data_IF_768304806492
#
_entry.id   IF_768304806492
#
_cell.length_a   1.000
_cell.length_b   1.000
_cell.length_c   1.000
_cell.angle_alpha   90.00
_cell.angle_beta   90.00
_cell.angle_gamma   90.00
#
_symmetry.space_group_name_H-M   'P 1'
#
loop_
_entity.id
_entity.type
_entity.pdbx_description
1 polymer ?
#
# COMPACT_ATOMS: atom_id res chain seq x y z
N UNK A 1 17.22 -9.19 21.33
CA UNK A 1 16.52 -7.70 19.85
C UNK A 1 17.21 -8.37 18.19
N UNK A 2 15.80 -8.59 17.93
CA UNK A 2 15.56 -9.36 16.23
C UNK A 2 16.02 -7.76 15.57
N UNK A 3 16.93 -8.70 14.20
CA UNK A 3 17.19 -8.37 13.39
C UNK A 3 16.15 -7.59 12.26
N UNK A 4 16.15 -6.76 11.12
CA UNK A 4 15.17 -6.42 10.80
C UNK A 4 15.52 -6.40 9.08
N UNK A 5 15.03 -7.32 8.39
CA UNK A 5 15.24 -7.27 6.52
C UNK A 5 13.91 -7.04 5.43
N UNK A 6 14.20 -6.32 4.70
CA UNK A 6 13.12 -5.45 4.45
C UNK A 6 13.22 -5.89 2.76
N UNK A 7 12.17 -6.65 2.33
CA UNK A 7 12.21 -7.17 0.65
C UNK A 7 11.24 -5.94 0.11
N UNK A 8 12.21 -4.84 -0.68
CA UNK A 8 11.81 -3.13 -1.30
C UNK A 8 11.37 -3.38 -2.68
N UNK A 9 10.47 -2.69 -2.85
CA UNK A 9 10.13 -1.90 -3.83
C UNK A 9 9.65 -0.80 -4.15
N UNK A 10 9.78 0.00 -2.95
CA UNK A 10 9.83 1.03 -2.91
C UNK A 10 10.76 1.58 -1.76
N UNK A 11 11.85 2.86 -2.40
CA UNK A 11 12.67 3.19 -1.80
C UNK A 11 12.27 3.58 -0.66
N UNK A 12 11.37 5.25 -0.19
CA UNK A 12 11.08 5.80 0.49
C UNK A 12 10.21 5.33 2.16
N UNK A 13 9.64 4.03 1.82
CA UNK A 13 9.21 3.44 2.49
C UNK A 13 10.20 2.36 3.75
N UNK A 14 11.14 2.24 2.88
CA UNK A 14 11.86 0.87 3.28
C UNK A 14 12.91 2.08 4.21
N UNK A 15 13.43 2.87 3.84
CA UNK A 15 14.15 4.32 4.52
C UNK A 15 13.51 4.33 6.33
N UNK A 16 11.89 4.64 5.71
CA UNK A 16 11.39 5.14 7.12
C UNK A 16 11.28 3.93 8.01
N UNK A 17 10.91 2.89 7.48
CA UNK A 17 10.70 1.54 8.55
C UNK A 17 12.48 1.53 9.34
N UNK A 18 13.33 1.57 8.40
CA UNK A 18 14.78 1.07 8.91
C UNK A 18 15.15 2.23 10.11
N UNK A 19 14.41 3.80 9.40
CA UNK A 19 14.82 4.95 10.23
C UNK A 19 14.05 4.80 11.94
N UNK A 20 12.37 4.63 11.54
CA UNK A 20 12.08 4.54 12.89
C UNK A 20 12.48 3.29 14.09
N UNK A 21 12.81 2.31 13.15
CA UNK A 21 13.60 1.35 14.13
C UNK A 21 14.88 1.45 14.80
N UNK A 22 15.70 2.20 13.80
CA UNK A 22 16.99 1.96 14.12
C UNK A 22 17.24 3.56 15.31
N UNK A 23 16.14 4.52 15.16
CA UNK A 23 15.82 5.55 16.18
C UNK A 23 15.88 4.97 17.82
N UNK A 24 16.02 3.94 17.99
CA UNK A 24 15.58 3.08 19.52
C UNK A 24 16.47 2.15 19.64
N UNK A 25 16.87 1.24 18.94
CA UNK A 25 17.60 0.07 18.99
C UNK A 25 19.04 -0.08 17.92
N UNK A 26 20.35 -0.47 18.43
CA UNK A 26 21.44 -0.94 17.75
C UNK A 26 20.94 -2.60 17.32
N UNK A 27 20.69 -2.37 16.40
CA UNK A 27 20.41 -3.45 15.39
C UNK A 27 20.54 -3.60 14.10
N UNK A 28 20.89 -4.65 13.50
CA UNK A 28 21.33 -4.85 11.84
C UNK A 28 19.62 -4.48 11.36
N UNK A 29 20.10 -4.00 9.86
CA UNK A 29 19.13 -3.40 9.04
C UNK A 29 19.33 -3.79 7.68
N UNK A 30 18.42 -5.08 7.35
CA UNK A 30 18.91 -5.38 5.49
C UNK A 30 17.61 -4.98 4.47
N UNK A 31 18.22 -4.45 3.87
CA UNK A 31 17.08 -3.89 2.39
C UNK A 31 17.85 -4.81 0.75
N UNK A 32 16.84 -5.41 0.91
CA UNK A 32 16.95 -6.47 -0.74
C UNK A 32 15.86 -6.14 -1.54
N UNK A 33 16.34 -5.43 -3.28
CA UNK A 33 15.87 -5.02 -3.62
C UNK A 33 14.83 -5.73 -4.63
N UNK A 34 13.58 -6.00 -4.93
CA UNK A 34 13.08 -7.01 -5.81
C UNK A 34 12.74 -6.12 -7.20
N UNK A 35 13.98 -6.45 -7.88
CA UNK A 35 13.81 -6.33 -9.78
C UNK A 35 13.65 -4.85 -9.66
N UNK A 36 14.53 -4.03 -8.85
CA UNK A 36 14.45 -2.39 -8.83
C UNK A 36 15.59 -2.00 -10.26
N UNK A 37 15.00 -0.94 -10.68
CA UNK A 37 15.78 -0.44 -12.04
C UNK A 37 16.58 0.84 -10.87
N UNK A 38 17.05 0.47 -9.74
CA UNK A 38 18.06 1.36 -9.38
C UNK A 38 19.60 0.92 -9.47
N UNK A 39 20.00 1.04 -10.36
CA UNK A 39 21.48 0.97 -10.67
C UNK A 39 22.51 1.37 -9.36
N UNK A 40 22.16 2.65 -9.03
CA UNK A 40 22.88 3.21 -7.63
C UNK A 40 22.66 4.21 -6.74
N UNK A 41 22.38 2.99 -5.71
CA UNK A 41 21.79 3.30 -4.90
C UNK A 41 22.80 3.71 -3.56
N UNK A 42 23.05 4.53 -3.03
CA UNK A 42 24.23 5.06 -1.90
C UNK A 42 23.00 4.96 -0.53
N UNK A 43 22.83 4.15 0.03
CA UNK A 43 22.59 3.82 1.65
C UNK A 43 22.74 4.82 2.26
N UNK A 44 22.06 6.03 2.85
CA UNK A 44 23.06 6.43 4.11
C UNK A 44 23.41 5.46 5.05
N UNK A 45 24.65 5.85 5.28
CA UNK A 45 25.39 5.22 5.81
C UNK A 45 24.83 5.62 7.60
N UNK A 46 25.09 4.11 8.07
CA UNK A 46 24.26 4.54 9.31
C UNK A 46 22.87 3.84 9.63
N UNK A 47 22.10 3.76 8.72
CA UNK A 47 20.32 3.78 9.24
C UNK A 47 20.68 2.13 8.23
N UNK A 48 21.24 1.55 7.53
CA UNK A 48 21.42 -0.29 6.70
C UNK A 48 22.49 -0.66 7.05
N UNK A 49 22.81 -1.71 6.98
CA UNK A 49 23.65 -2.81 7.06
C UNK A 49 24.20 -3.24 6.15
N UNK A 50 23.09 -3.56 5.03
CA UNK A 50 23.44 -4.05 3.95
C UNK A 50 22.13 -3.85 2.69
N UNK A 51 22.57 -3.05 2.06
CA UNK A 51 21.51 -3.23 0.80
C UNK A 51 21.95 -4.13 -0.69
N UNK A 52 21.11 -5.34 -0.84
CA UNK A 52 21.56 -6.32 -2.33
C UNK A 52 20.43 -5.53 -2.97
N UNK A 53 20.53 -5.34 -4.20
CA UNK A 53 19.81 -5.36 -5.17
C UNK A 53 20.40 -6.39 -6.36
N UNK A 54 18.80 -7.37 -7.02
CA UNK A 54 19.08 -8.54 -7.57
C UNK A 54 18.27 -8.40 -8.79
N UNK A 55 18.47 -8.36 -9.74
CA UNK A 55 17.78 -8.57 -11.25
C UNK A 55 17.08 -10.21 -11.33
N UNK A 56 16.39 -10.92 -11.49
CA UNK A 56 15.58 -12.14 -11.29
C UNK A 56 14.84 -12.19 -12.83
N UNK A 57 14.55 -13.13 -13.65
CA UNK A 57 13.92 -13.27 -14.51
C UNK A 57 12.30 -14.20 -13.91
N UNK A 58 13.00 -14.59 -12.76
CA UNK A 58 11.39 -15.13 -12.19
C UNK A 58 11.67 -15.13 -10.61
N UNK A 59 10.76 -15.21 -9.95
CA UNK A 59 10.57 -15.81 -8.64
C UNK A 59 10.87 -16.45 -8.15
N UNK A 60 11.19 -17.71 -8.65
CA UNK A 60 11.78 -18.71 -8.04
C UNK A 60 13.51 -18.41 -8.19
N UNK A 61 14.04 -18.03 -9.29
CA UNK A 61 15.44 -17.49 -8.89
C UNK A 61 16.09 -16.66 -7.83
N UNK A 62 14.64 -15.35 -7.64
CA UNK A 62 15.09 -14.44 -6.65
C UNK A 62 14.80 -15.43 -5.41
N UNK A 63 13.99 -16.33 -5.47
CA UNK A 63 14.23 -16.71 -4.08
C UNK A 63 15.26 -18.11 -3.25
N UNK A 64 15.78 -18.64 -4.74
CA UNK A 64 17.22 -19.26 -5.02
C UNK A 64 18.46 -18.40 -3.84
N UNK A 65 18.37 -16.79 -4.63
CA UNK A 65 19.13 -15.69 -3.94
C UNK A 65 19.31 -15.59 -2.84
N UNK A 66 17.21 -15.41 -2.51
CA UNK A 66 17.43 -15.23 -1.04
C UNK A 66 17.51 -16.37 -0.10
N UNK A 67 17.28 -17.66 -0.47
CA UNK A 67 17.43 -18.35 0.47
C UNK A 67 19.42 -18.64 0.77
N UNK A 68 19.83 -18.30 -0.30
CA UNK A 68 21.57 -18.60 -0.15
C UNK A 68 21.78 -17.48 0.43
N UNK A 69 21.16 -15.93 0.44
CA UNK A 69 22.10 -15.00 1.43
C UNK A 69 21.29 -15.08 2.82
N UNK A 70 20.73 -15.84 2.83
CA UNK A 70 19.95 -15.88 4.03
C UNK A 70 20.69 -17.21 4.83
N UNK A 71 21.34 -18.25 4.39
CA UNK A 71 22.36 -19.02 4.52
C UNK A 71 23.46 -18.29 4.86
N UNK A 72 24.07 -17.60 4.48
CA UNK A 72 25.76 -16.64 4.21
C UNK A 72 25.48 -15.48 5.59
N UNK A 73 24.35 -15.63 6.63
CA UNK A 73 23.81 -14.40 7.56
C UNK A 73 23.73 -15.28 8.52
N UNK A 74 24.18 -15.06 10.05
CA UNK A 74 24.31 -15.24 11.21
C UNK A 74 23.42 -14.44 11.93
N UNK A 75 21.51 -15.43 12.22
CA UNK A 75 20.65 -14.17 13.02
C UNK A 75 20.45 -15.32 13.76
N UNK A 76 20.72 -14.04 15.50
CA UNK A 76 20.61 -14.82 16.63
C UNK A 76 18.83 -15.15 17.17
N UNK A 77 17.89 -14.31 16.11
CA UNK A 77 16.79 -14.91 16.73
C UNK A 77 16.09 -14.58 15.19
N UNK A 78 15.04 -15.41 14.82
CA UNK A 78 14.37 -14.84 13.47
C UNK A 78 13.97 -13.66 13.36
N UNK A 79 14.32 -12.64 12.55
CA UNK A 79 14.44 -11.39 11.85
C UNK A 79 12.96 -10.96 11.76
N UNK A 80 12.83 -9.56 11.86
CA UNK A 80 11.40 -9.34 11.24
C UNK A 80 11.87 -9.00 10.10
N UNK A 81 10.45 -9.35 8.84
CA UNK A 81 10.19 -8.57 7.70
C UNK A 81 9.07 -7.73 7.61
N UNK A 82 9.94 -6.88 6.69
CA UNK A 82 8.67 -5.82 5.87
C UNK A 82 8.67 -6.01 4.93
N UNK A 83 7.24 -5.62 3.88
CA UNK A 83 7.29 -5.80 2.72
C UNK A 83 6.82 -4.68 2.01
N UNK A 84 7.70 -3.76 0.85
CA UNK A 84 7.11 -2.48 0.39
C UNK A 84 6.84 -2.16 -0.99
N UNK A 85 6.37 -3.39 -1.00
CA UNK A 85 5.65 -3.54 -2.71
C UNK A 85 4.53 -4.48 -2.83
N UNK A 86 3.48 -4.43 -3.54
CA UNK A 86 2.34 -5.63 -3.95
C UNK A 86 3.53 -7.09 -4.31
N UNK A 87 4.13 -6.39 -5.18
CA UNK A 87 5.11 -7.40 -5.55
C UNK A 87 5.75 -8.15 -4.73
N UNK A 88 6.82 -7.57 -3.76
CA UNK A 88 7.14 -8.16 -2.13
C UNK A 88 6.10 -9.10 -1.30
N UNK A 89 5.10 -8.29 -0.95
CA UNK A 89 4.06 -9.26 -0.58
C UNK A 89 3.78 -10.43 -1.53
N UNK A 90 3.09 -10.34 -3.17
CA UNK A 90 3.32 -11.35 -3.70
C UNK A 90 4.00 -12.73 -3.66
N UNK A 91 5.59 -11.71 -3.79
CA UNK A 91 6.51 -13.19 -3.42
C UNK A 91 6.87 -13.85 -2.67
N UNK A 92 6.58 -12.87 -1.29
CA UNK A 92 6.27 -13.76 0.20
C UNK A 92 5.65 -14.96 0.29
N UNK A 93 4.22 -14.42 -0.24
CA UNK A 93 3.02 -15.12 -0.14
C UNK A 93 2.84 -16.34 -1.06
N UNK A 94 4.01 -16.46 -2.19
CA UNK A 94 4.20 -17.53 -2.86
C UNK A 94 4.81 -18.88 -2.06
N UNK A 95 6.37 -17.75 -1.44
CA UNK A 95 7.16 -18.73 -0.40
C UNK A 95 6.79 -19.21 0.82
N UNK A 96 5.37 -18.96 1.50
CA UNK A 96 5.20 -18.84 2.48
C UNK A 96 6.01 -19.09 3.65
N UNK A 97 5.63 -20.44 3.12
CA UNK A 97 6.08 -21.31 4.76
C UNK A 97 7.38 -21.38 4.98
N UNK A 98 8.26 -21.18 3.78
CA UNK A 98 9.58 -21.19 3.88
C UNK A 98 10.01 -19.67 5.02
N UNK A 99 9.52 -18.48 4.14
CA UNK A 99 9.35 -17.57 5.42
C UNK A 99 8.73 -17.75 6.45
N UNK A 100 7.74 -18.03 6.76
CA UNK A 100 7.34 -18.21 8.31
C UNK A 100 9.01 -19.18 9.24
N UNK A 101 8.96 -19.89 8.38
CA UNK A 101 10.50 -21.07 9.39
C UNK A 101 11.17 -19.63 9.19
N UNK A 102 11.67 -18.80 8.87
CA UNK A 102 13.03 -17.77 8.80
C UNK A 102 12.85 -16.71 9.45
N UNK A 103 11.47 -15.94 9.30
CA UNK A 103 11.16 -14.90 9.96
C UNK A 103 10.24 -14.84 10.44
N UNK A 104 9.64 -13.29 11.14
CA UNK A 104 8.65 -13.31 12.02
C UNK A 104 8.46 -11.78 10.60
N UNK A 105 6.37 -12.24 10.45
CA UNK A 105 6.18 -11.52 8.77
C UNK A 105 5.46 -10.58 9.79
N UNK A 106 5.16 -9.21 9.21
CA UNK A 106 4.57 -8.26 9.30
C UNK A 106 3.23 -8.25 8.26
N UNK A 107 3.34 -9.02 7.52
CA UNK A 107 1.98 -8.58 6.23
C UNK A 107 0.72 -9.82 6.85
N UNK A 108 0.03 -9.74 6.43
CA UNK A 108 -1.20 -10.16 6.28
C UNK A 108 -1.60 -11.54 5.65
N UNK A 109 -2.57 -12.51 5.95
CA UNK A 109 -2.30 -14.15 5.18
C UNK A 109 -2.84 -13.87 4.06
N UNK A 110 -1.91 -14.94 2.99
CA UNK A 110 -2.18 -15.01 1.49
C UNK A 110 -3.85 -14.72 0.87
N UNK A 111 -4.44 -15.01 1.93
CA UNK A 111 -5.83 -14.99 1.53
C UNK A 111 -6.61 -13.97 1.39
N UNK A 112 -5.49 -12.98 2.16
CA UNK A 112 -5.80 -11.09 2.59
C UNK A 112 -5.12 -10.56 1.26
N UNK A 113 -3.85 -10.95 1.21
CA UNK A 113 -3.22 -10.78 -0.07
C UNK A 113 -3.57 -10.85 -1.24
N UNK A 114 -4.26 -11.80 -1.60
CA UNK A 114 -4.42 -12.06 -2.46
C UNK A 114 -6.07 -11.67 -3.26
N UNK A 115 -6.42 -11.51 -2.38
CA UNK A 115 -8.09 -10.67 -2.29
C UNK A 115 -7.69 -9.16 -2.85
N UNK A 116 -6.89 -8.40 -2.11
CA UNK A 116 -6.23 -7.03 -1.98
C UNK A 116 -5.35 -5.89 -2.88
N UNK A 117 -4.49 -7.23 -3.45
CA UNK A 117 -4.05 -6.71 -4.57
C UNK A 117 -4.13 -7.10 -5.74
N UNK A 118 -5.75 -7.68 -6.04
CA UNK A 118 -6.18 -7.68 -7.06
C UNK A 118 -7.43 -6.81 -6.87
N UNK A 119 -7.65 -5.82 -7.63
CA UNK A 119 -8.96 -4.94 -7.53
C UNK A 119 -10.59 -5.28 -7.73
N UNK A 120 -10.07 -6.23 -8.52
CA UNK A 120 -11.38 -7.05 -9.41
C UNK A 120 -11.97 -7.88 -7.93
N UNK A 121 -11.07 -8.93 -7.30
CA UNK A 121 -11.59 -9.72 -6.15
C UNK A 121 -11.65 -8.62 -4.78
N UNK A 122 -10.57 -7.45 -4.51
CA UNK A 122 -11.53 -6.69 -3.49
C UNK A 122 -12.44 -5.91 -3.74
N UNK A 123 -13.03 -5.57 -5.33
CA UNK A 123 -14.53 -4.73 -5.13
C UNK A 123 -15.64 -6.04 -4.59
N UNK A 124 -14.96 -7.51 -5.21
CA UNK A 124 -16.19 -8.24 -4.99
C UNK A 124 -16.39 -8.57 -3.51
N UNK A 125 -15.27 -8.71 -2.64
CA UNK A 125 -14.74 -8.74 -1.25
C UNK A 125 -15.60 -7.38 -0.36
N UNK A 126 -15.41 -6.74 -0.88
CA UNK A 126 -15.97 -5.11 -0.69
C UNK A 126 -17.24 -5.15 -0.47
N UNK A 127 -18.07 -5.63 -1.45
CA UNK A 127 -19.65 -5.55 -1.80
C UNK A 127 -20.23 -6.59 -0.91
N UNK A 128 -19.37 -7.33 0.18
CA UNK A 128 -19.88 -7.87 1.14
C UNK A 128 -19.55 -7.55 2.65
N UNK A 129 -19.35 -6.37 2.40
CA UNK A 129 -19.37 -5.67 3.85
C UNK A 129 -19.87 -4.73 3.79
N UNK A 130 -20.13 -3.70 5.08
CA UNK A 130 -20.60 -2.75 4.96
C UNK A 130 -20.37 -1.18 4.66
N UNK A 131 -18.83 -1.76 3.92
CA UNK A 131 -18.18 -0.31 3.78
C UNK A 131 -18.76 0.13 2.66
N UNK A 132 -18.97 1.42 2.04
CA UNK A 132 -19.52 2.02 0.83
C UNK A 132 -18.08 2.16 0.02
N UNK A 133 -18.39 1.68 -1.14
CA UNK A 133 -17.44 1.91 -2.67
C UNK A 133 -18.27 2.64 -3.90
N UNK A 134 -17.63 2.68 -4.44
CA UNK A 134 -17.94 3.70 -5.80
C UNK A 134 -18.32 2.17 -6.79
N UNK A 135 -19.53 2.51 -7.00
CA UNK A 135 -20.11 1.20 -8.15
C UNK A 135 -18.96 1.05 -9.32
N UNK A 136 -18.68 -0.29 -9.49
CA UNK A 136 -18.03 -0.94 -10.08
C UNK A 136 -18.18 -2.11 -10.73
N UNK A 137 -17.61 -1.66 -12.63
CA UNK A 137 -17.97 -3.49 -12.84
C UNK A 137 -16.48 -3.63 -14.01
N UNK A 138 -16.44 -5.38 -13.71
CA UNK A 138 -15.35 -5.96 -14.20
C UNK A 138 -15.20 -5.71 -16.32
N UNK A 139 -14.75 -5.06 -16.95
CA UNK A 139 -14.71 -4.56 -18.39
C UNK A 139 -14.16 -6.33 -18.79
N UNK A 140 -14.72 -7.26 -19.78
CA UNK A 140 -14.51 -7.95 -20.17
C UNK A 140 -14.66 -8.19 -21.75
N UNK A 141 -15.80 -7.80 -22.05
CA UNK A 141 -16.17 -7.76 -23.01
C UNK A 141 -17.15 -6.76 -24.18
N UNK A 142 -17.08 -6.64 -25.41
CA UNK A 142 -17.68 -5.22 -25.55
C UNK A 142 -19.46 -5.03 -25.13
N UNK A 143 -20.15 -6.10 -24.53
CA UNK A 143 -20.73 -5.87 -23.90
C UNK A 143 -21.08 -5.45 -22.79
N UNK A 144 -20.22 -5.47 -21.74
CA UNK A 144 -19.53 -4.70 -20.46
C UNK A 144 -19.78 -3.47 -20.79
N UNK A 145 -18.91 -3.20 -21.87
CA UNK A 145 -19.29 -1.28 -22.13
C UNK A 145 -20.44 -0.97 -22.69
N UNK A 146 -21.12 -1.27 -23.22
CA UNK A 146 -22.64 -0.86 -23.73
C UNK A 146 -23.18 -1.06 -22.38
N UNK A 147 -23.15 -2.02 -22.03
CA UNK A 147 -23.52 -1.90 -19.80
C UNK A 147 -23.30 -0.67 -19.16
N UNK A 148 -22.06 -0.57 -19.10
CA UNK A 148 -21.47 0.63 -18.16
C UNK A 148 -21.99 2.35 -19.00
N UNK A 149 -22.38 2.24 -20.38
CA UNK A 149 -22.53 3.12 -20.61
C UNK A 149 -24.24 3.59 -20.80
N UNK A 150 -25.11 2.40 -20.46
CA UNK A 150 -26.49 2.61 -19.66
C UNK A 150 -26.66 3.19 -18.42
N UNK A 151 -25.70 2.37 -17.30
CA UNK A 151 -25.96 2.07 -16.20
C UNK A 151 -24.86 2.97 -15.06
N UNK A 152 -24.09 3.60 -15.61
CA UNK A 152 -22.88 4.50 -15.04
C UNK A 152 -23.36 6.21 -15.46
N UNK A 153 -23.49 7.03 -14.36
CA UNK A 153 -23.03 8.30 -14.92
C UNK A 153 -22.28 9.19 -15.12
N UNK A 154 -21.25 9.69 -15.77
CA UNK A 154 -20.25 10.51 -16.34
C UNK A 154 -20.33 11.25 -15.65
N UNK A 155 -18.71 11.87 -15.12
CA UNK A 155 -17.33 11.27 -15.67
C UNK A 155 -17.53 9.73 -14.90
N UNK A 156 -16.65 9.05 -15.23
CA UNK A 156 -16.35 7.38 -14.81
C UNK A 156 -15.02 7.16 -15.04
N UNK A 157 -14.50 6.16 -14.38
CA UNK A 157 -13.17 6.14 -13.88
C UNK A 157 -12.58 4.32 -14.63
N UNK A 158 -11.51 4.36 -15.63
CA UNK A 158 -11.01 3.06 -15.98
C UNK A 158 -10.06 2.66 -15.09
N UNK A 159 -9.67 1.39 -14.55
CA UNK A 159 -8.06 1.48 -13.85
C UNK A 159 -8.01 -0.19 -14.29
N UNK A 160 -6.99 -0.08 -14.14
CA UNK A 160 -6.40 -1.96 -14.27
C UNK A 160 -6.93 -2.47 -13.15
N UNK A 161 -6.70 -4.03 -13.24
CA UNK A 161 -7.30 -5.06 -12.43
C UNK A 161 -6.24 -4.79 -11.24
N UNK A 162 -4.91 -5.52 -11.86
CA UNK A 162 -3.35 -5.35 -11.02
C UNK A 162 -2.47 -4.78 -11.81
N UNK A 163 -1.45 -4.31 -11.08
CA UNK A 163 0.32 -3.68 -11.24
C UNK A 163 0.68 -4.56 -12.86
N UNK A 164 0.37 -6.15 -13.41
CA UNK A 164 0.95 -6.38 -14.54
C UNK A 164 -0.03 -5.87 -15.81
N UNK A 165 -1.43 -5.67 -15.45
CA UNK A 165 -2.25 -4.80 -16.37
C UNK A 165 -2.05 -3.81 -16.52
N UNK A 166 -1.62 -2.84 -15.27
CA UNK A 166 -1.23 -1.39 -15.22
C UNK A 166 0.20 -1.03 -16.26
N UNK A 167 0.83 -1.80 -15.93
CA UNK A 167 2.27 -1.70 -17.14
C UNK A 167 1.83 -2.01 -18.37
N UNK A 168 0.93 -3.04 -18.78
CA UNK A 168 0.23 -3.18 -19.82
C UNK A 168 -0.68 -2.05 -20.46
N UNK A 169 -1.11 -1.54 -19.74
CA UNK A 169 -1.98 0.10 -20.39
C UNK A 169 -1.55 1.05 -20.20
N UNK A 170 -0.47 1.21 -19.43
CA UNK A 170 0.33 2.11 -19.39
C UNK A 170 -0.53 3.60 -18.40
N UNK A 171 -1.12 3.32 -17.73
CA UNK A 171 -1.82 4.02 -16.38
C UNK A 171 -2.13 3.66 -15.52
N UNK A 172 -1.99 4.07 -13.74
CA UNK A 172 -3.12 3.96 -12.74
C UNK A 172 -4.40 3.81 -12.43
N UNK A 173 -5.09 4.99 -13.82
CA UNK A 173 -5.71 6.08 -13.41
C UNK A 173 -6.35 6.65 -14.59
N UNK A 174 -7.92 6.26 -15.38
CA UNK A 174 -8.23 7.26 -16.48
C UNK A 174 -9.12 7.96 -15.95
N UNK A 175 -9.39 9.01 -15.88
CA UNK A 175 -11.12 9.51 -15.76
C UNK A 175 -11.67 9.75 -17.08
N UNK A 176 -12.67 9.53 -17.61
CA UNK A 176 -13.67 9.45 -19.03
C UNK A 176 -14.61 10.45 -18.85
N UNK A 177 -14.49 11.52 -19.08
CA UNK A 177 -15.60 12.44 -18.94
C UNK A 177 -16.62 12.50 -19.52
N UNK A 178 -16.64 11.63 -20.93
CA UNK A 178 -17.99 11.28 -21.44
C UNK A 178 -18.00 9.97 -22.11
N UNK A 179 -19.28 9.73 -22.69
CA UNK A 179 -19.17 8.09 -23.04
C UNK A 179 -18.38 7.99 -24.58
N UNK A 180 -18.11 9.18 -25.24
CA UNK A 180 -17.37 9.01 -26.34
C UNK A 180 -15.69 8.62 -26.41
N UNK A 181 -15.31 9.20 -25.24
CA UNK A 181 -13.86 9.30 -24.36
C UNK A 181 -14.08 7.97 -23.79
N UNK A 182 -14.85 7.40 -22.70
CA UNK A 182 -14.76 6.22 -21.85
C UNK A 182 -14.77 5.00 -23.63
N UNK A 183 -15.63 5.28 -25.04
CA UNK A 183 -15.70 3.82 -25.13
C UNK A 183 -14.35 4.28 -26.43
N UNK A 184 -13.79 5.04 -26.75
CA UNK A 184 -12.56 5.29 -27.69
C UNK A 184 -11.57 4.24 -26.38
N UNK A 185 -11.40 5.10 -25.25
CA UNK A 185 -10.36 4.37 -24.39
C UNK A 185 -10.42 2.81 -24.13
N UNK A 186 -11.87 2.17 -23.92
CA UNK A 186 -12.32 0.58 -23.50
C UNK A 186 -12.08 0.01 -24.82
N UNK A 187 -12.11 0.74 -26.14
CA UNK A 187 -12.11 -0.53 -27.26
C UNK A 187 -10.57 -0.77 -27.79
N UNK A 188 -10.09 0.60 -27.43
CA UNK A 188 -8.67 0.64 -27.44
C UNK A 188 -7.94 -0.51 -26.58
N UNK A 189 -8.36 -0.28 -24.46
CA UNK A 189 -7.77 -1.71 -23.94
C UNK A 189 -8.26 -2.82 -24.49
N UNK A 190 -9.61 -3.35 -24.38
CA UNK A 190 -9.93 -4.94 -24.92
C UNK A 190 -9.08 -5.23 -26.25
N UNK A 191 -8.82 -4.16 -27.51
CA UNK A 191 -8.27 -4.72 -28.46
C UNK A 191 -7.21 -5.68 -28.35
N UNK A 192 -6.37 -5.20 -27.07
CA UNK A 192 -5.17 -5.76 -26.84
C UNK A 192 -5.67 -7.23 -26.00
N UNK A 193 -6.58 -7.25 -26.09
CA UNK A 193 -7.18 -7.98 -24.49
C UNK A 193 -6.59 -8.25 -23.71
N UNK A 194 -6.72 -6.87 -22.75
CA UNK A 194 -6.65 -6.57 -21.45
C UNK A 194 -7.98 -6.12 -20.80
N UNK A 195 -8.38 -7.04 -19.46
CA UNK A 195 -9.41 -6.74 -18.72
C UNK A 195 -8.77 -5.35 -17.95
N UNK A 196 -9.93 -4.90 -17.56
CA UNK A 196 -9.92 -3.55 -16.54
C UNK A 196 -11.27 -3.25 -15.63
N UNK A 197 -11.15 -2.26 -14.94
CA UNK A 197 -12.01 -1.91 -14.39
C UNK A 197 -12.69 -0.57 -14.79
N UNK A 198 -14.11 -0.81 -14.97
CA UNK A 198 -14.84 0.24 -15.03
C UNK A 198 -15.62 0.77 -13.36
N UNK A 199 -15.43 1.97 -12.98
CA UNK A 199 -15.59 2.49 -11.91
C UNK A 199 -16.23 4.09 -11.64
N UNK A 200 -17.37 4.05 -10.86
CA UNK A 200 -18.03 5.51 -10.47
C UNK A 200 -17.17 6.36 -10.22
N UNK A 201 -17.24 7.53 -10.44
CA UNK A 201 -16.20 8.78 -10.66
C UNK A 201 -16.89 9.33 -9.20
N UNK A 202 -16.29 9.18 -7.80
CA UNK A 202 -16.73 10.01 -6.40
C UNK A 202 -15.94 11.19 -6.63
N UNK A 203 -16.92 12.50 -6.67
CA UNK A 203 -16.18 13.98 -6.62
C UNK A 203 -15.64 14.43 -5.28
N UNK A 204 -14.60 15.58 -5.59
CA UNK A 204 -13.67 16.16 -4.69
C UNK A 204 -12.13 15.61 -5.36
N UNK A 205 -11.62 17.34 -4.71
CA UNK A 205 -10.15 17.30 -4.83
C UNK A 205 -9.45 16.40 -3.84
N UNK A 206 -8.05 16.73 -3.90
CA UNK A 206 -6.95 15.90 -2.98
C UNK A 206 -7.45 15.65 -1.94
N UNK A 207 -8.08 16.70 -1.17
CA UNK A 207 -8.47 17.39 0.62
C UNK A 207 -9.57 16.32 0.31
N UNK A 208 -10.25 15.44 0.01
CA UNK A 208 -11.39 14.88 -0.03
C UNK A 208 -11.05 13.28 -0.38
N UNK A 209 -9.36 13.11 -0.44
CA UNK A 209 -8.62 11.73 -0.08
C UNK A 209 -8.19 11.77 1.01
N UNK A 210 -8.66 10.45 1.70
CA UNK A 210 -8.16 10.36 3.25
C UNK A 210 -7.53 9.01 3.08
N UNK A 211 -6.66 8.94 3.88
CA UNK A 211 -5.69 7.96 4.40
C UNK A 211 -5.78 7.43 5.70
N UNK A 212 -5.97 5.57 5.99
CA UNK A 212 -6.18 5.27 6.89
C UNK A 212 -4.97 3.78 6.90
N UNK A 213 -3.83 4.22 8.36
CA UNK A 213 -3.21 3.35 7.77
C UNK A 213 -2.69 2.83 9.54
N UNK A 214 -2.00 1.79 9.19
CA UNK A 214 -3.03 0.58 10.72
C UNK A 214 -1.53 -0.60 10.98
N UNK A 215 -1.26 -1.00 11.99
CA UNK A 215 -0.82 -1.76 12.38
C UNK A 215 -1.65 -2.85 13.15
N UNK A 216 -2.06 -3.95 12.96
CA UNK A 216 -3.21 -4.93 13.71
C UNK A 216 -3.00 -6.28 14.22
N UNK A 217 -2.44 -6.43 15.35
CA UNK A 217 -2.04 -7.25 16.15
C UNK A 217 -3.10 -9.00 16.42
N UNK A 218 -2.27 -9.72 16.27
CA UNK A 218 -2.86 -11.01 16.41
C UNK A 218 -4.18 -11.34 17.44
N UNK A 219 -3.83 -10.36 18.39
CA UNK A 219 -4.61 -10.24 19.17
C UNK A 219 -6.19 -9.06 19.17
N UNK A 220 -6.05 -8.99 17.87
CA UNK A 220 -7.08 -7.48 17.37
C UNK A 220 -6.73 -6.01 17.72
N UNK A 221 -5.98 -6.05 18.86
CA UNK A 221 -5.80 -4.90 19.27
C UNK A 221 -4.75 -3.83 17.35
N UNK A 222 -5.66 -2.74 17.53
CA UNK A 222 -5.15 -2.05 16.28
C UNK A 222 -4.27 -0.39 16.97
N UNK A 223 -3.37 -0.37 16.11
CA UNK A 223 -2.86 0.94 15.90
C UNK A 223 -2.86 1.84 14.64
N UNK A 224 -3.56 2.50 14.63
CA UNK A 224 -3.86 3.25 13.43
C UNK A 224 -3.41 5.15 13.76
N UNK A 225 -2.94 5.35 12.40
CA UNK A 225 -2.85 6.68 11.97
C UNK A 225 -3.57 7.59 10.49
N UNK A 226 -4.40 8.51 10.93
CA UNK A 226 -5.05 8.90 9.29
C UNK A 226 -5.20 10.14 9.17
N UNK A 227 -5.76 10.71 8.14
CA UNK A 227 -5.36 12.28 7.67
C UNK A 227 -5.83 12.25 6.17
N UNK A 228 -5.57 13.24 5.43
CA UNK A 228 -6.05 14.07 4.65
C UNK A 228 -4.57 13.96 3.41
N UNK A 229 -5.14 13.83 2.33
CA UNK A 229 -4.03 13.90 1.12
C UNK A 229 -4.30 15.18 0.69
N UNK A 230 -3.65 16.27 0.96
CA UNK A 230 -3.23 17.66 0.77
C UNK A 230 -3.30 17.81 -0.88
N UNK A 231 -2.13 17.29 -1.02
CA UNK A 231 -1.26 16.99 -2.89
C UNK A 231 -1.07 15.62 -2.93
N UNK A 232 -1.66 15.21 -4.32
CA UNK A 232 -1.39 14.31 -5.37
C UNK A 232 -0.39 14.48 -6.51
N UNK A 233 -0.05 13.64 -6.19
CA UNK A 233 0.97 13.42 -7.85
C UNK A 233 0.72 12.05 -8.93
N UNK A 234 0.10 12.09 -9.71
CA UNK A 234 -0.85 13.20 -10.76
C UNK A 234 -2.04 13.71 -9.93
N UNK A 235 -2.30 15.39 -9.70
CA UNK A 235 -3.36 15.65 -8.80
C UNK A 235 -4.86 14.60 -9.07
N UNK A 236 -5.22 14.59 -8.31
CA UNK A 236 -6.80 13.94 -7.85
C UNK A 236 -6.72 12.42 -8.17
N UNK A 237 -5.91 11.65 -7.98
CA UNK A 237 -5.49 10.43 -8.51
C UNK A 237 -4.17 9.58 -8.70
N UNK A 238 -2.98 10.23 -7.89
CA UNK A 238 -1.78 9.77 -7.39
C UNK A 238 -1.38 9.79 -6.13
N UNK A 239 -0.21 9.27 -6.10
CA UNK A 239 0.27 9.46 -4.47
C UNK A 239 0.43 10.71 -3.83
N UNK A 240 0.54 10.66 -2.77
CA UNK A 240 0.27 11.64 -1.74
C UNK A 240 1.91 12.19 -1.78
N UNK A 241 2.13 13.52 -2.17
CA UNK A 241 3.13 14.13 -2.32
C UNK A 241 3.13 14.99 -1.19
N UNK A 242 2.10 15.57 -0.72
CA UNK A 242 1.72 15.68 1.04
C UNK A 242 0.46 15.66 0.90
N UNK A 243 0.83 15.16 2.55
CA UNK A 243 -0.69 14.70 3.53
C UNK A 243 -0.74 15.80 5.13
N UNK A 244 -1.74 15.65 5.92
CA UNK A 244 -1.70 15.80 7.24
C UNK A 244 -2.37 15.44 7.86
N UNK A 245 -1.72 14.82 9.06
CA UNK A 245 -2.78 13.99 10.13
C UNK A 245 -3.85 14.81 10.42
N UNK A 246 -5.31 13.73 10.38
CA UNK A 246 -6.41 14.48 11.27
C UNK A 246 -6.82 13.38 11.54
N UNK A 247 -7.86 13.21 13.06
CA UNK A 247 -8.54 12.00 13.27
C UNK A 247 -10.06 12.29 12.91
N UNK A 248 -10.79 11.49 12.38
CA UNK A 248 -12.31 11.28 12.22
C UNK A 248 -12.62 9.77 12.39
N UNK A 249 -13.34 10.01 13.65
CA UNK A 249 -14.15 9.10 14.12
C UNK A 249 -14.76 8.12 13.53
N UNK A 250 -15.51 8.78 12.83
CA UNK A 250 -16.52 7.41 11.88
C UNK A 250 -15.64 6.73 10.80
N UNK A 251 -14.66 7.37 10.31
CA UNK A 251 -13.52 6.64 9.45
C UNK A 251 -12.66 5.58 10.45
N UNK A 252 -12.33 5.80 11.52
CA UNK A 252 -11.63 5.01 12.24
C UNK A 252 -13.07 3.68 12.70
N UNK A 253 -13.95 3.63 13.08
CA UNK A 253 -15.21 3.42 13.29
C UNK A 253 -15.14 2.29 12.10
N UNK A 254 -16.01 2.95 11.02
CA UNK A 254 -15.91 2.00 9.65
C UNK A 254 -14.43 0.94 9.29
N UNK A 255 -13.26 1.60 9.39
CA UNK A 255 -12.25 0.93 9.01
C UNK A 255 -11.74 -0.19 9.75
N UNK A 256 -12.20 0.27 11.23
CA UNK A 256 -11.51 -1.53 12.45
C UNK A 256 -12.96 -1.92 12.39
N UNK A 257 -13.87 -1.72 12.24
CA UNK A 257 -15.18 -2.94 12.06
C UNK A 257 -14.66 -3.69 10.90
N UNK A 258 -14.12 -3.13 9.60
CA UNK A 258 -13.88 -3.54 8.29
C UNK A 258 -12.39 -4.64 8.76
N UNK A 259 -11.35 -3.94 9.43
CA UNK A 259 -10.28 -4.83 9.79
C UNK A 259 -10.65 -6.25 10.71
N UNK A 260 -11.56 -6.18 11.56
CA UNK A 260 -12.17 -7.09 12.09
C UNK A 260 -13.05 -8.07 11.48
N UNK A 261 -13.94 -7.62 10.47
CA UNK A 261 -14.66 -8.75 9.92
C UNK A 261 -13.79 -9.80 8.87
N UNK A 262 -12.87 -8.97 8.03
CA UNK A 262 -12.07 -9.76 7.12
C UNK A 262 -10.87 -10.42 7.96
N UNK A 263 -10.52 -10.08 9.01
CA UNK A 263 -9.42 -11.23 10.03
C UNK A 263 -8.43 -10.64 9.48
N UNK A 264 -7.63 -9.78 9.25
CA UNK A 264 -6.65 -9.02 8.86
C UNK A 264 -5.57 -8.62 10.33
N UNK A 265 -4.62 -9.96 9.80
CA UNK A 265 -3.28 -9.01 11.13
C UNK A 265 -2.23 -8.87 10.17
N UNK A 266 -1.43 -7.96 10.66
CA UNK A 266 -0.17 -7.06 10.16
C UNK A 266 -0.31 -5.53 9.84
N UNK A 267 0.42 -4.65 9.20
CA UNK A 267 0.86 -3.80 8.94
C UNK A 267 0.11 -3.76 7.46
N UNK A 268 -0.64 -2.31 7.37
CA UNK A 268 -1.67 -1.75 5.94
C UNK A 268 -1.86 -0.84 5.78
N UNK A 269 -2.76 -0.06 5.11
CA UNK A 269 -3.84 1.05 4.59
C UNK A 269 -4.91 1.07 3.68
N UNK A 270 -5.61 1.81 4.40
CA UNK A 270 -6.99 2.28 3.79
C UNK A 270 -7.03 3.37 2.92
N UNK A 271 -7.21 3.38 1.70
CA UNK A 271 -7.90 4.79 0.93
C UNK A 271 -9.15 4.97 1.41
N UNK A 272 -9.41 6.41 1.02
CA UNK A 272 -10.98 6.40 1.13
C UNK A 272 -10.95 7.60 0.18
N UNK A 273 -12.20 8.30 -0.54
CA UNK A 273 -12.81 9.31 -1.09
C UNK A 273 -14.25 9.81 0.21
N UNK A 274 -14.04 10.73 0.44
CA UNK A 274 -14.88 11.99 1.61
C UNK A 274 -15.57 12.07 0.41
N UNK A 275 -16.79 12.06 0.10
CA UNK A 275 -18.55 12.51 -0.59
C UNK A 275 -19.93 12.81 0.12
N UNK A 276 -20.19 13.63 0.45
CA UNK A 276 -21.30 14.69 1.07
C UNK A 276 -21.38 14.35 2.55
N UNK A 277 -20.00 13.71 3.22
CA UNK A 277 -19.85 13.10 4.81
C UNK A 277 -19.79 11.59 4.65
N UNK A 278 -20.05 10.79 3.37
CA UNK A 278 -19.24 9.69 3.68
C UNK A 278 -18.07 9.23 3.09
N UNK A 279 -17.79 8.21 3.44
CA UNK A 279 -16.31 7.62 3.02
C UNK A 279 -16.50 6.45 2.42
N UNK A 280 -15.95 6.25 1.04
CA UNK A 280 -16.10 5.12 0.12
C UNK A 280 -14.72 4.74 -0.14
N UNK A 281 -14.77 3.73 0.23
CA UNK A 281 -13.51 2.81 -0.13
C UNK A 281 -12.90 2.49 -1.51
N UNK A 282 -11.22 3.19 -1.23
CA UNK A 282 -10.82 3.31 -2.76
C UNK A 282 -10.01 2.12 -3.41
N UNK A 283 -9.14 1.90 -2.09
CA UNK A 283 -8.31 0.98 -2.79
C UNK A 283 -7.71 0.53 -0.96
N UNK A 284 -7.15 -0.90 -0.54
CA UNK A 284 -6.48 -1.22 0.39
C UNK A 284 -4.88 -1.74 0.04
N UNK A 285 -4.14 -1.65 0.56
CA UNK A 285 -2.67 -1.83 0.71
C UNK A 285 -2.34 -3.28 1.64
N UNK A 286 -1.92 -3.97 1.52
CA UNK A 286 -1.27 -5.09 2.36
C UNK A 286 -0.27 -4.86 2.84
N UNK A 287 0.54 -3.82 2.86
CA UNK A 287 1.59 -3.44 3.09
C UNK A 287 2.01 -2.12 3.68
N UNK A 288 3.06 -1.73 4.31
CA UNK A 288 3.02 -0.45 4.65
C UNK A 288 3.25 0.86 3.28
N UNK A 289 2.62 2.30 3.51
CA UNK A 289 2.19 2.78 2.55
C UNK A 289 3.83 3.57 2.33
N UNK A 290 3.71 3.86 0.87
CA UNK A 290 4.61 4.51 0.34
C UNK A 290 5.69 5.81 1.31
N UNK A 291 3.88 6.29 1.65
CA UNK A 291 3.86 7.45 2.76
C UNK A 291 4.09 7.22 4.81
N UNK A 292 4.23 6.13 4.83
CA UNK A 292 4.05 5.71 6.02
C UNK A 292 5.28 6.09 6.88
N UNK A 293 6.41 7.02 6.61
CA UNK A 293 6.86 8.16 7.63
C UNK A 293 6.05 9.47 8.22
N UNK A 294 4.59 9.14 7.73
CA UNK A 294 3.63 10.40 8.56
C UNK A 294 3.49 9.75 9.92
N UNK A 295 3.08 8.07 9.75
CA UNK A 295 2.90 7.61 11.19
C UNK A 295 4.34 7.87 12.26
N UNK A 296 5.35 8.06 11.93
CA UNK A 296 6.12 8.79 12.78
C UNK A 296 6.18 10.42 13.43
N UNK A 297 5.92 10.62 12.58
CA UNK A 297 5.50 12.52 12.49
C UNK A 297 4.28 12.23 13.34
N UNK A 298 3.37 11.97 13.39
CA UNK A 298 2.36 11.70 14.44
C UNK A 298 2.09 11.66 15.66
N UNK A 299 3.38 10.70 15.65
CA UNK A 299 3.54 9.99 17.40
C UNK A 299 2.78 8.50 17.62
N UNK A 300 2.63 8.33 16.31
CA UNK A 300 2.37 6.61 16.36
C UNK A 300 3.09 6.04 15.09
N UNK A 301 4.15 5.36 15.48
CA UNK A 301 5.57 4.99 14.89
C UNK A 301 5.06 3.52 14.63
N UNK A 302 4.29 2.99 13.22
CA UNK A 302 3.71 1.62 12.97
C UNK A 302 4.78 0.85 12.83
N UNK A 303 5.56 1.19 11.97
CA UNK A 303 6.26 0.63 11.63
C UNK A 303 7.38 -0.68 12.61
N UNK A 304 7.37 0.69 14.01
CA UNK A 304 8.14 0.25 15.18
C UNK A 304 7.29 -0.34 16.26
N UNK A 305 6.30 -0.13 15.98
CA UNK A 305 4.98 -0.58 16.75
C UNK A 305 4.81 -2.25 15.75
N UNK A 306 4.85 -2.32 15.21
CA UNK A 306 5.06 -4.11 14.83
C UNK A 306 6.19 -4.31 14.36
N UNK A 307 7.31 -3.81 15.39
CA UNK A 307 8.26 -4.42 15.45
C UNK A 307 8.37 -4.46 17.17
N UNK A 308 7.90 -4.13 18.08
CA UNK A 308 7.68 -4.24 19.27
C UNK A 308 6.64 -5.56 19.15
N UNK A 309 5.80 -5.71 18.75
CA UNK A 309 4.71 -7.07 18.79
C UNK A 309 5.83 -8.38 18.67
N UNK A 310 6.12 -8.16 17.38
CA UNK A 310 7.29 -8.98 16.74
C UNK A 310 8.06 -9.78 17.77
N UNK A 311 8.80 -8.48 18.73
CA UNK A 311 9.43 -8.76 19.93
C UNK A 311 8.91 -9.15 21.12
N UNK A 312 7.62 -9.95 20.87
CA UNK A 312 6.49 -9.72 22.64
C UNK A 312 7.05 -8.64 23.54
N UNK A 313 7.39 -7.33 22.65
CA UNK A 313 7.30 -6.51 24.25
C UNK A 313 6.18 -5.77 24.35
N UNK A 314 5.77 -5.89 25.55
CA UNK A 314 4.50 -5.46 26.20
C UNK A 314 4.38 -4.15 26.28
N UNK A 315 3.47 -3.49 25.45
CA UNK A 315 3.24 -2.49 25.28
C UNK A 315 1.47 -2.02 25.84
N UNK A 316 1.68 -0.39 26.29
CA UNK A 316 0.34 0.03 26.99
C UNK A 316 0.09 0.92 25.49
N UNK A 317 -0.91 0.21 24.36
CA UNK A 317 -0.97 0.66 22.98
C UNK A 317 -1.70 2.08 22.81
N UNK A 318 -2.49 1.78 24.25
CA UNK A 318 -3.91 3.26 23.84
C UNK A 318 -3.24 4.07 24.87
N UNK A 319 -2.30 3.99 25.58
CA UNK A 319 -1.74 5.06 26.41
C UNK A 319 0.02 5.36 25.64
N UNK A 320 0.24 4.73 24.94
CA UNK A 320 1.76 5.24 24.75
C UNK A 320 1.12 5.77 23.19
N UNK A 321 0.34 5.37 22.26
CA UNK A 321 0.54 6.20 20.54
C UNK A 321 -0.89 5.93 20.39
N UNK A 322 -1.25 7.59 21.00
CA UNK A 322 -2.20 8.22 20.40
C UNK A 322 -1.57 9.59 19.08
N UNK A 323 -1.99 9.28 18.10
CA UNK A 323 -1.87 10.09 17.14
C UNK A 323 -1.98 11.90 17.42
N UNK A 324 -1.02 12.02 16.80
CA UNK A 324 -1.11 13.93 16.76
C UNK A 324 -1.53 14.39 15.93
N UNK A 325 -2.21 15.47 16.14
CA UNK A 325 -3.21 16.07 14.61
C UNK A 325 -2.15 17.19 14.15
N UNK A 326 -2.61 17.41 13.02
CA UNK A 326 -1.90 18.96 11.78
C UNK A 326 -0.36 18.47 12.09
N UNK A 327 -0.09 17.14 11.47
CA UNK A 327 1.37 16.97 11.34
C UNK A 327 1.47 16.73 10.06
N UNK A 328 2.09 17.84 9.05
CA UNK A 328 2.39 17.61 7.96
C UNK A 328 3.78 16.49 7.36
N UNK A 329 3.24 15.49 6.39
CA UNK A 329 4.23 15.17 5.61
C UNK A 329 4.25 15.15 4.16
N UNK A 330 5.35 15.36 3.71
CA UNK A 330 5.68 16.19 2.36
C UNK A 330 6.64 14.88 1.54
N UNK A 331 6.50 14.81 0.50
CA UNK A 331 7.97 13.92 -0.11
C UNK A 331 8.41 15.02 -1.21
N UNK A 332 9.66 15.02 -0.94
CA UNK A 332 9.88 15.86 -1.81
C UNK A 332 10.40 15.56 -3.56
N UNK A 333 10.78 14.50 -3.53
CA UNK A 333 10.63 13.94 -4.61
C UNK A 333 9.63 14.10 -5.74
N UNK A 334 8.45 13.76 -5.17
CA UNK A 334 6.98 14.08 -5.88
C UNK A 334 6.39 15.22 -6.09
N UNK A 335 6.66 16.69 -5.15
CA UNK A 335 6.45 18.14 -4.95
C UNK A 335 7.37 18.70 -5.79
N UNK A 336 8.43 18.60 -6.24
CA UNK A 336 9.54 19.03 -7.68
C UNK A 336 8.63 18.96 -8.87
N UNK A 337 8.33 17.60 -9.15
CA UNK A 337 7.50 17.10 -10.32
C UNK A 337 6.21 17.92 -10.31
N UNK A 338 5.75 18.47 -9.67
CA UNK A 338 4.11 18.57 -9.28
C UNK A 338 4.26 20.23 -9.60
N UNK A 339 5.16 21.22 -9.21
CA UNK A 339 5.44 22.77 -9.49
C UNK A 339 5.97 22.14 -11.34
N UNK A 340 5.23 23.59 -12.44
CA UNK A 340 5.69 23.86 -12.91
C UNK A 340 7.23 24.53 -13.44
N UNK A 341 7.76 24.00 -13.95
CA UNK A 341 9.22 24.78 -14.00
C UNK A 341 8.80 26.18 -14.63
N UNK A 342 8.73 27.13 -13.82
CA UNK A 342 8.59 28.64 -14.64
C UNK A 342 9.75 28.63 -15.66
N UNK A 343 9.45 29.34 -16.46
CA UNK A 343 10.16 29.44 -17.97
C UNK A 343 11.29 30.53 -17.22
#
# INVERSE_FOLDING_TARGET
MKDVVVIAGALGSSFSICKSIRSKYLIKTYIIFLNSDIEHFSCPTGLVTETVNWVADSANIFFERINEWYSLHTFKELPVLYCTSDESCMFVAQFREWFELKFILTIPDNSIINIYNNKGKSDVSIKRTDLLAPKTLTIKTHDDIETVKKAFRFPVIIKPIDYQNQRKIGFKVKVCDSIDDYSLQSFGILSRRIHFLCQEYIPGGDDKSWFYIFFRMANGTIVDCMGKKIVQHPRGKGNMAMGITCRNEKLAKISQSFLKKIGYVGIGGIEFKEYMGDFYFIEMSTRPEGFIQISNVAETPLPLIAYYDANLEVMDVGRQFIQKDDRVYVDLSLIHISEPTRP
#
